data_IF_044304708706
#
_entry.id   IF_044304708706
#
_cell.length_a   1.000
_cell.length_b   1.000
_cell.length_c   1.000
_cell.angle_alpha   90.00
_cell.angle_beta   90.00
_cell.angle_gamma   90.00
#
_symmetry.space_group_name_H-M   'P 1'
#
loop_
_entity.id
_entity.type
_entity.pdbx_description
1 polymer ?
#
# COMPACT_ATOMS: atom_id res chain seq x y z
N UNK A 1 -19.73 -35.42 1.86
CA UNK A 1 -18.47 -35.41 3.34
C UNK A 1 -18.06 -33.87 2.53
N UNK A 2 -18.13 -33.25 3.30
CA UNK A 2 -17.40 -31.79 3.05
C UNK A 2 -15.90 -31.77 3.14
N UNK A 3 -15.13 -31.52 2.07
CA UNK A 3 -14.22 -31.51 2.08
C UNK A 3 -13.44 -30.07 2.71
N UNK A 4 -12.87 -30.23 3.92
CA UNK A 4 -12.74 -29.63 4.86
C UNK A 4 -10.95 -29.38 4.06
N UNK A 5 -11.11 -27.68 3.18
CA UNK A 5 -10.22 -27.31 2.60
C UNK A 5 -8.51 -27.55 3.83
N UNK A 6 -7.49 -27.99 3.73
CA UNK A 6 -6.45 -27.85 4.56
C UNK A 6 -5.70 -26.30 4.73
N UNK A 7 -5.82 -26.10 5.55
CA UNK A 7 -5.72 -24.67 5.92
C UNK A 7 -4.02 -24.72 5.90
N UNK A 8 -3.44 -24.99 4.65
CA UNK A 8 -1.83 -24.41 4.50
C UNK A 8 -1.42 -23.48 5.54
N UNK A 9 -0.33 -23.66 6.07
CA UNK A 9 0.85 -22.21 6.75
C UNK A 9 1.35 -22.13 5.25
N UNK A 10 0.77 -21.59 4.59
CA UNK A 10 1.67 -20.98 2.95
C UNK A 10 2.22 -19.74 3.44
N UNK A 11 3.71 -19.57 3.05
CA UNK A 11 4.14 -18.24 2.73
C UNK A 11 2.99 -17.59 2.14
N UNK A 12 2.24 -16.01 2.90
CA UNK A 12 1.45 -15.40 1.89
C UNK A 12 1.84 -15.46 0.39
N UNK A 13 1.20 -15.35 -0.61
CA UNK A 13 1.34 -15.21 -2.19
C UNK A 13 1.39 -14.07 -1.91
N UNK A 14 2.96 -13.73 -2.08
CA UNK A 14 3.05 -11.97 -1.56
C UNK A 14 2.91 -11.43 -3.20
N UNK A 15 2.48 -10.28 -3.00
CA UNK A 15 1.88 -9.68 -4.12
C UNK A 15 0.79 -10.11 -5.11
N UNK A 16 0.01 -10.56 -4.77
CA UNK A 16 -1.12 -11.31 -5.56
C UNK A 16 -2.34 -10.98 -4.85
N UNK A 17 -3.21 -10.14 -5.01
CA UNK A 17 -5.01 -10.36 -4.75
C UNK A 17 -5.11 -9.14 -3.83
N UNK A 18 -6.65 -9.10 -3.61
CA UNK A 18 -7.28 -7.90 -3.15
C UNK A 18 -6.68 -7.54 -1.97
N UNK A 19 -6.02 -8.11 -0.63
CA UNK A 19 -5.32 -7.86 0.30
C UNK A 19 -4.49 -6.62 0.20
N UNK A 20 -3.73 -7.13 -1.08
CA UNK A 20 -2.67 -6.20 -1.32
C UNK A 20 -2.84 -4.71 -1.86
N UNK A 21 -3.89 -4.82 -2.38
CA UNK A 21 -5.11 -3.56 -3.38
C UNK A 21 -5.59 -2.93 -1.74
N UNK A 22 -6.43 -3.46 -0.66
CA UNK A 22 -6.91 -2.86 0.28
C UNK A 22 -5.97 -2.21 1.11
N UNK A 23 -4.50 -2.69 1.42
CA UNK A 23 -3.93 -2.07 2.04
C UNK A 23 -2.84 -1.09 1.43
N UNK A 24 -2.75 -1.06 0.07
CA UNK A 24 -2.46 0.48 -0.69
C UNK A 24 -3.64 1.26 -0.92
N UNK A 25 -5.23 0.81 -0.85
CA UNK A 25 -6.52 1.67 -0.77
C UNK A 25 -6.12 2.36 0.60
N UNK A 26 -6.20 1.62 1.77
CA UNK A 26 -6.13 2.08 3.00
C UNK A 26 -4.32 3.47 3.74
N UNK A 27 -3.68 2.98 2.73
CA UNK A 27 -2.50 4.35 2.90
C UNK A 27 -2.61 4.84 2.12
N UNK A 28 -3.18 5.20 0.95
CA UNK A 28 -3.64 6.20 0.22
C UNK A 28 -4.66 7.13 0.75
N UNK A 29 -5.59 6.49 1.03
CA UNK A 29 -6.72 7.24 1.99
C UNK A 29 -6.35 8.23 3.17
N UNK A 30 -5.08 7.57 3.98
CA UNK A 30 -4.97 8.04 4.97
C UNK A 30 -3.35 9.28 5.30
N UNK A 31 -2.77 8.42 4.11
CA UNK A 31 -1.40 9.56 3.78
C UNK A 31 -1.36 10.15 2.60
N UNK A 32 -2.35 10.23 1.67
CA UNK A 32 -2.55 10.76 0.43
C UNK A 32 -1.19 9.43 -0.61
N UNK A 33 -1.84 9.80 -1.90
CA UNK A 33 -0.74 8.78 -3.09
C UNK A 33 0.81 8.82 -3.08
N UNK A 34 1.23 10.06 -2.34
CA UNK A 34 2.54 10.31 -2.35
C UNK A 34 3.14 9.85 -1.02
N UNK A 35 2.30 10.24 -0.05
CA UNK A 35 2.34 9.63 1.37
C UNK A 35 2.73 7.90 0.98
N UNK A 36 1.62 7.14 0.91
CA UNK A 36 1.64 5.61 0.36
C UNK A 36 2.81 5.18 -0.27
N UNK A 37 3.05 5.78 -1.16
CA UNK A 37 4.37 5.71 -2.10
C UNK A 37 5.69 5.90 -1.13
N UNK A 38 6.05 6.49 -0.52
CA UNK A 38 6.77 6.60 0.69
C UNK A 38 7.14 5.16 1.49
N UNK A 39 5.66 5.02 1.76
CA UNK A 39 5.44 3.58 3.26
C UNK A 39 6.17 2.69 2.18
N UNK A 40 5.55 2.50 1.18
CA UNK A 40 5.58 0.86 -0.11
C UNK A 40 7.23 1.20 -0.10
N UNK A 41 8.31 2.45 -0.34
CA UNK A 41 9.32 2.16 -1.02
C UNK A 41 10.17 2.28 0.25
N UNK A 42 9.99 2.43 1.84
CA UNK A 42 10.60 2.77 2.36
C UNK A 42 11.64 1.56 2.93
N UNK A 43 12.76 1.73 2.91
CA UNK A 43 13.86 0.60 3.54
C UNK A 43 13.30 0.17 4.85
N UNK A 44 13.68 -1.07 4.92
CA UNK A 44 13.67 -2.01 6.14
C UNK A 44 13.96 -0.79 7.29
N UNK A 45 13.56 -1.15 8.41
CA UNK A 45 14.30 -0.17 9.51
C UNK A 45 13.72 0.88 9.74
N UNK A 46 13.18 1.94 8.84
CA UNK A 46 12.91 3.27 8.60
C UNK A 46 11.48 3.19 9.34
N UNK A 47 11.12 4.10 10.11
CA UNK A 47 9.96 4.27 10.90
C UNK A 47 8.47 4.25 9.10
N UNK A 48 8.60 4.48 8.24
CA UNK A 48 7.63 4.30 7.15
C UNK A 48 7.84 2.89 7.18
N UNK A 49 8.56 2.59 7.01
CA UNK A 49 8.49 0.75 7.35
C UNK A 49 7.69 0.02 7.56
N UNK A 50 7.36 0.89 9.38
CA UNK A 50 6.28 0.15 9.76
C UNK A 50 4.69 0.41 9.98
N UNK A 51 4.55 1.68 9.12
CA UNK A 51 3.28 1.80 8.53
C UNK A 51 2.68 0.90 7.29
N UNK A 52 3.49 0.35 6.38
CA UNK A 52 3.21 -0.80 5.73
C UNK A 52 3.52 -2.44 6.66
N UNK A 53 2.50 -3.16 5.76
CA UNK A 53 2.32 -4.47 6.68
C UNK A 53 3.82 -5.67 6.35
N UNK A 54 3.97 -5.50 7.24
CA UNK A 54 4.91 -6.69 7.19
C UNK A 54 5.09 -8.08 6.43
N UNK A 55 3.52 -8.34 6.97
CA UNK A 55 2.74 -9.53 6.37
C UNK A 55 2.69 -9.22 4.75
N UNK A 56 2.29 -8.23 3.98
CA UNK A 56 1.88 -8.18 2.70
C UNK A 56 3.16 -7.68 1.46
N UNK A 57 3.98 -6.83 2.30
CA UNK A 57 4.45 -6.04 1.74
C UNK A 57 6.29 -6.18 2.86
N UNK A 58 7.18 -7.13 3.07
CA UNK A 58 7.97 -7.25 3.96
C UNK A 58 8.61 -6.69 3.21
N UNK A 59 9.03 -5.99 2.08
CA UNK A 59 10.74 -5.49 1.34
C UNK A 59 9.55 -4.28 0.61
N UNK A 60 10.98 -3.26 0.08
CA UNK A 60 10.43 -2.17 -0.65
C UNK A 60 10.09 -2.44 -1.66
N UNK A 61 9.15 -1.97 -2.97
CA UNK A 61 8.45 -2.38 -3.82
C UNK A 61 8.98 -1.48 -5.26
N UNK A 62 9.37 -0.20 -4.74
CA UNK A 62 10.23 0.33 -5.87
C UNK A 62 8.78 0.73 -6.79
N UNK A 63 7.41 1.03 -6.03
CA UNK A 63 6.32 1.44 -6.73
C UNK A 63 6.35 2.34 -7.46
N UNK A 64 5.96 2.52 -8.68
CA UNK A 64 6.10 4.12 -9.30
C UNK A 64 4.33 4.98 -8.68
N UNK A 65 4.59 6.05 -8.64
CA UNK A 65 3.11 6.80 -8.26
C UNK A 65 2.21 6.81 -9.20
N UNK A 66 2.23 6.59 -10.33
CA UNK A 66 1.23 6.01 -11.69
C UNK A 66 0.44 5.00 -11.57
N UNK A 67 1.54 3.98 -10.99
CA UNK A 67 1.06 2.26 -10.63
C UNK A 67 0.39 2.53 -9.31
N UNK A 68 -0.04 3.55 -7.97
CA UNK A 68 -0.67 3.74 -6.83
C UNK A 68 -1.54 4.46 -8.01
N UNK A 69 -1.99 5.64 -8.25
CA UNK A 69 -2.75 6.15 -8.99
C UNK A 69 -3.66 5.35 -9.88
N UNK A 70 -3.04 4.38 -10.62
CA UNK A 70 -4.22 3.24 -11.35
C UNK A 70 -5.21 2.47 -10.02
N UNK A 71 -4.11 2.37 -9.23
CA UNK A 71 -4.84 1.03 -8.13
C UNK A 71 -5.47 1.68 -7.30
N UNK A 72 -5.81 3.13 -7.02
CA UNK A 72 -6.67 4.00 -6.36
C UNK A 72 -7.60 4.23 -7.09
N UNK A 73 -7.59 4.35 -8.41
CA UNK A 73 -8.78 5.00 -9.20
C UNK A 73 -9.70 3.64 -9.59
N UNK A 74 -8.65 2.40 -9.86
CA UNK A 74 -9.87 0.91 -9.88
C UNK A 74 -10.55 0.59 -8.71
N UNK A 75 -10.06 1.25 -7.28
CA UNK A 75 -10.87 0.88 -6.05
C UNK A 75 -11.61 2.01 -5.87
N UNK A 76 -12.42 2.45 -6.76
CA UNK A 76 -12.86 4.29 -6.39
C UNK A 76 -12.66 4.90 -5.59
N UNK A 77 -11.44 5.53 -5.31
CA UNK A 77 -10.59 6.16 -4.44
C UNK A 77 -10.90 7.68 -5.42
N UNK A 78 -11.50 8.62 -4.92
CA UNK A 78 -11.50 10.04 -5.51
C UNK A 78 -10.54 10.88 -4.80
N UNK A 79 -9.16 10.76 -5.43
CA UNK A 79 -8.21 11.04 -4.83
C UNK A 79 -8.66 12.92 -5.26
N UNK A 80 -8.69 13.51 -4.17
CA UNK A 80 -8.22 14.74 -3.99
C UNK A 80 -7.16 15.58 -4.34
N UNK A 81 -7.59 16.26 -5.53
CA UNK A 81 -5.87 16.93 -5.67
C UNK A 81 -5.48 17.63 -4.12
N UNK A 82 -4.26 17.33 -4.04
CA UNK A 82 -3.70 18.04 -2.76
C UNK A 82 -3.53 19.22 -3.52
N UNK A 83 -4.06 20.64 -2.50
CA UNK A 83 -3.51 22.17 -2.98
C UNK A 83 -2.31 22.03 -2.50
N UNK A 84 -1.38 22.93 -3.25
CA UNK A 84 0.01 23.27 -3.13
C UNK A 84 0.04 24.04 -1.72
N UNK A 85 0.11 22.98 -0.75
CA UNK A 85 0.37 24.34 0.82
C UNK A 85 1.21 25.34 0.23
N UNK A 86 0.96 26.09 -0.10
CA UNK A 86 2.18 27.51 0.01
C UNK A 86 2.76 28.06 1.14
N UNK A 87 3.29 27.38 2.52
CA UNK A 87 3.68 27.35 3.55
C UNK A 87 4.06 26.15 3.86
N UNK A 88 5.34 25.34 4.56
CA UNK A 88 6.13 26.33 4.91
C UNK A 88 7.03 25.62 4.85
N UNK A 89 7.75 26.78 3.58
CA UNK A 89 9.48 26.94 3.33
C UNK A 89 9.90 26.78 4.92
N UNK A 90 11.15 25.94 5.38
CA UNK A 90 12.10 26.65 6.20
C UNK A 90 12.65 27.64 5.91
#
# INVERSE_FOLDING_TARGET
MANKAKKGRGRPTVYKGKKFLTHVCSLVKKHGATGARAILNAAVGSDLADLRSAKQVPAPLGISLPTILKIAKAQGIVLKRGRRNGSKAA
#
